data_IF_750958639874
#
_entry.id   IF_750958639874
#
_cell.length_a   1.000
_cell.length_b   1.000
_cell.length_c   1.000
_cell.angle_alpha   90.00
_cell.angle_beta   90.00
_cell.angle_gamma   90.00
#
_symmetry.space_group_name_H-M   'P 1'
#
loop_
_entity.id
_entity.type
_entity.pdbx_description
1 polymer ?
#
# COMPACT_ATOMS: atom_id res chain seq x y z
N UNK A 1 31.54 35.22 39.83
CA UNK A 1 32.75 34.96 40.19
C UNK A 1 33.08 33.91 38.85
N UNK A 2 33.64 33.81 37.90
CA UNK A 2 35.07 33.39 37.51
C UNK A 2 35.39 31.88 37.79
N UNK A 3 35.50 30.99 36.52
CA UNK A 3 37.06 31.16 36.26
C UNK A 3 36.51 29.69 35.04
N UNK A 4 36.60 30.04 33.63
CA UNK A 4 37.92 29.51 32.37
C UNK A 4 38.56 28.61 33.01
N UNK A 5 38.76 27.71 31.73
CA UNK A 5 39.90 27.65 31.01
C UNK A 5 40.00 26.43 29.90
N UNK A 6 39.81 26.43 28.66
CA UNK A 6 41.20 26.19 27.87
C UNK A 6 41.44 24.55 27.68
N UNK A 7 41.07 24.20 26.40
CA UNK A 7 42.16 24.28 25.07
C UNK A 7 43.17 22.56 25.03
N UNK A 8 42.95 22.14 24.17
CA UNK A 8 44.17 22.56 22.70
C UNK A 8 43.73 21.60 22.11
N UNK A 9 44.35 22.30 20.17
CA UNK A 9 44.14 21.51 19.17
C UNK A 9 45.32 20.36 19.47
N UNK A 10 45.17 19.27 18.17
CA UNK A 10 46.65 18.71 17.63
C UNK A 10 46.20 18.16 16.50
N UNK A 11 46.99 18.46 15.20
CA UNK A 11 46.50 18.17 13.86
C UNK A 11 47.77 17.51 14.35
N UNK A 12 48.28 16.87 13.19
CA UNK A 12 48.95 16.32 12.63
C UNK A 12 48.98 15.23 11.03
N UNK A 13 49.61 15.13 10.11
CA UNK A 13 49.30 15.31 9.02
C UNK A 13 50.63 14.08 8.04
N UNK A 14 50.20 13.54 7.40
CA UNK A 14 50.28 13.10 6.06
C UNK A 14 51.97 12.02 6.36
N UNK A 15 51.86 11.02 5.79
CA UNK A 15 53.12 10.99 5.21
C UNK A 15 52.79 9.54 3.89
N UNK A 16 52.47 9.34 2.57
CA UNK A 16 52.23 8.97 1.87
C UNK A 16 54.29 8.10 1.28
N UNK A 17 54.24 7.29 0.87
CA UNK A 17 55.48 6.53 0.47
C UNK A 17 54.94 5.00 -0.69
N UNK A 18 54.95 5.53 -1.31
CA UNK A 18 55.52 4.80 -2.75
C UNK A 18 56.81 3.84 -2.54
N UNK A 19 56.64 2.40 -2.70
CA UNK A 19 57.97 2.01 -3.22
C UNK A 19 57.85 0.65 -4.41
N UNK A 20 58.10 0.43 -5.49
CA UNK A 20 58.24 -0.55 -6.46
C UNK A 20 59.90 -1.17 -6.01
N UNK A 21 59.44 -2.49 -6.16
CA UNK A 21 60.36 -3.44 -6.33
C UNK A 21 60.36 -5.19 -6.96
N UNK A 22 60.50 -5.00 -8.30
CA UNK A 22 60.73 -6.49 -8.90
C UNK A 22 61.65 -7.68 -8.46
N UNK A 23 61.21 -8.49 -8.85
CA UNK A 23 62.46 -9.82 -8.21
C UNK A 23 61.35 -10.86 -8.85
N UNK A 24 61.54 -11.92 -9.80
CA UNK A 24 61.62 -13.15 -10.07
C UNK A 24 61.87 -14.41 -9.79
N UNK A 25 60.66 -14.99 -10.00
CA UNK A 25 61.23 -16.51 -10.14
C UNK A 25 61.10 -17.78 -9.98
N UNK A 26 60.27 -18.86 -8.98
CA UNK A 26 59.92 -20.07 -10.19
C UNK A 26 59.16 -20.98 -9.69
N UNK A 27 58.85 -22.07 -10.55
CA UNK A 27 57.98 -23.19 -10.68
C UNK A 27 56.91 -23.73 -9.34
N UNK A 28 56.24 -23.74 -10.74
CA UNK A 28 55.33 -25.40 -10.25
C UNK A 28 54.26 -25.81 -9.16
N UNK A 29 53.51 -26.26 -9.52
CA UNK A 29 52.78 -27.76 -9.17
C UNK A 29 50.85 -27.08 -9.45
N UNK A 30 50.66 -27.64 -10.61
CA UNK A 30 49.03 -27.64 -11.02
C UNK A 30 47.87 -28.19 -10.03
N UNK A 31 47.05 -27.63 -9.66
CA UNK A 31 45.65 -28.58 -9.71
C UNK A 31 44.64 -27.37 -10.23
N UNK A 32 43.35 -28.29 -10.68
CA UNK A 32 42.48 -27.76 -12.15
C UNK A 32 41.61 -27.07 -11.60
N UNK A 33 41.39 -25.82 -12.62
CA UNK A 33 40.48 -24.76 -12.43
C UNK A 33 39.04 -25.45 -12.52
N UNK A 34 38.31 -24.94 -11.41
CA UNK A 34 36.76 -25.10 -11.39
C UNK A 34 36.29 -23.80 -12.28
N UNK A 35 35.78 -24.10 -13.44
CA UNK A 35 35.21 -23.13 -14.57
C UNK A 35 33.64 -22.91 -13.36
N UNK A 36 34.03 -21.22 -12.99
CA UNK A 36 32.94 -20.53 -12.05
C UNK A 36 32.51 -19.65 -13.49
N UNK A 37 31.50 -19.88 -14.34
CA UNK A 37 30.75 -19.62 -15.25
C UNK A 37 30.11 -18.14 -14.69
N UNK A 38 30.44 -17.13 -14.30
CA UNK A 38 29.61 -15.96 -14.35
C UNK A 38 28.84 -15.79 -15.22
N UNK A 39 27.20 -15.74 -14.88
CA UNK A 39 26.19 -15.50 -16.21
C UNK A 39 26.08 -14.02 -15.61
N UNK A 40 27.13 -13.42 -16.84
CA UNK A 40 26.91 -11.54 -16.75
C UNK A 40 25.23 -11.75 -17.74
N UNK A 41 24.89 -11.41 -16.40
CA UNK A 41 23.31 -11.08 -16.88
C UNK A 41 23.41 -9.51 -17.50
N UNK A 42 23.31 -9.40 -18.90
CA UNK A 42 23.21 -8.28 -19.89
C UNK A 42 22.28 -7.26 -19.51
N UNK A 43 22.71 -6.26 -18.77
CA UNK A 43 21.55 -5.35 -18.40
C UNK A 43 21.32 -4.68 -20.06
N UNK A 44 19.87 -4.47 -19.95
CA UNK A 44 19.49 -3.79 -20.59
C UNK A 44 19.89 -3.09 -21.21
N UNK A 45 19.72 -2.21 -22.26
CA UNK A 45 20.41 -1.07 -22.83
C UNK A 45 19.28 0.01 -21.76
N UNK A 46 20.33 1.14 -20.99
CA UNK A 46 19.37 1.95 -20.93
C UNK A 46 18.76 3.17 -21.37
N UNK A 47 16.75 3.20 -21.82
CA UNK A 47 16.45 4.24 -22.51
C UNK A 47 17.58 5.67 -22.37
N UNK A 48 17.57 6.05 -24.25
CA UNK A 48 17.69 7.40 -23.97
C UNK A 48 16.63 8.19 -23.33
N UNK A 49 17.53 9.30 -22.18
CA UNK A 49 16.61 10.33 -21.87
C UNK A 49 15.89 11.19 -22.18
N UNK A 50 14.18 10.83 -22.10
CA UNK A 50 13.40 12.25 -23.06
C UNK A 50 13.66 13.68 -22.36
N UNK A 51 14.38 13.60 -21.66
CA UNK A 51 14.95 15.12 -20.90
C UNK A 51 13.64 15.10 -19.57
N UNK A 52 12.65 15.04 -19.99
CA UNK A 52 11.38 15.12 -18.86
C UNK A 52 11.36 14.24 -17.54
N UNK A 53 11.17 15.41 -16.29
CA UNK A 53 11.39 14.52 -14.90
C UNK A 53 9.25 14.37 -14.46
N UNK A 54 9.93 13.04 -13.89
CA UNK A 54 8.20 12.85 -13.08
C UNK A 54 8.63 13.00 -11.94
N UNK A 55 8.16 13.12 -11.06
CA UNK A 55 7.96 13.08 -9.59
C UNK A 55 7.51 12.21 -9.07
N UNK A 56 7.34 11.09 -7.83
CA UNK A 56 6.26 10.43 -7.28
C UNK A 56 6.53 10.73 -5.89
N UNK A 57 5.23 11.01 -5.37
CA UNK A 57 5.23 10.86 -3.60
C UNK A 57 4.24 9.93 -2.84
N UNK A 58 5.01 9.19 -2.55
CA UNK A 58 4.00 8.18 -2.40
C UNK A 58 3.83 8.03 -0.43
N UNK A 59 3.18 7.56 0.45
CA UNK A 59 2.83 7.85 1.85
C UNK A 59 3.69 7.17 2.67
N UNK A 60 4.22 6.34 2.71
CA UNK A 60 4.98 5.15 3.49
C UNK A 60 5.84 4.18 3.43
N UNK A 61 7.04 3.95 3.68
CA UNK A 61 7.08 2.14 3.32
C UNK A 61 6.75 1.22 4.48
N UNK A 62 5.79 1.76 5.25
CA UNK A 62 5.32 0.50 6.87
C UNK A 62 4.40 -0.21 6.19
N UNK A 63 3.70 -0.20 4.56
CA UNK A 63 3.28 -1.22 3.73
C UNK A 63 4.07 -1.61 2.38
N UNK A 64 4.04 -3.06 2.51
CA UNK A 64 4.28 -3.17 1.45
C UNK A 64 4.07 -2.89 -0.33
N UNK A 65 2.55 -2.75 0.25
CA UNK A 65 2.16 -2.34 -1.00
C UNK A 65 2.72 -1.34 -1.75
N UNK A 66 3.12 0.02 -1.21
CA UNK A 66 3.34 1.01 -1.20
C UNK A 66 4.89 1.08 -1.89
N UNK A 67 5.52 0.29 -1.25
CA UNK A 67 7.34 0.29 -1.80
C UNK A 67 6.83 -0.81 -3.11
N UNK A 68 6.03 -1.70 -3.40
CA UNK A 68 6.27 -2.03 -4.60
C UNK A 68 5.48 -1.08 -6.21
N UNK A 69 4.09 -0.41 -5.73
CA UNK A 69 3.81 0.65 -5.75
C UNK A 69 4.57 1.56 -6.66
N UNK A 70 5.83 2.03 -5.50
CA UNK A 70 6.75 3.27 -6.16
C UNK A 70 7.98 2.47 -6.89
N UNK A 71 8.33 1.09 -6.77
CA UNK A 71 9.24 0.55 -7.90
C UNK A 71 8.67 0.15 -8.73
N UNK A 72 7.58 -0.36 -9.10
CA UNK A 72 6.95 -0.63 -10.51
C UNK A 72 6.70 1.22 -10.81
N UNK A 73 6.60 1.80 -10.69
CA UNK A 73 6.06 3.08 -11.38
C UNK A 73 7.52 3.80 -11.63
N UNK A 74 8.69 3.63 -10.65
CA UNK A 74 10.12 4.13 -11.07
C UNK A 74 10.21 3.22 -12.14
N UNK A 75 10.56 2.12 -12.22
CA UNK A 75 11.23 0.90 -13.15
C UNK A 75 10.39 1.05 -14.55
N UNK A 76 9.30 1.29 -14.45
CA UNK A 76 7.92 1.38 -15.84
C UNK A 76 8.54 3.21 -16.60
N UNK A 77 8.81 3.76 -15.70
CA UNK A 77 9.04 5.51 -15.75
C UNK A 77 10.24 5.35 -16.90
N UNK A 78 11.39 4.79 -16.23
CA UNK A 78 12.52 4.72 -16.43
C UNK A 78 12.93 3.88 -17.65
N UNK A 79 12.19 3.04 -18.08
CA UNK A 79 12.28 2.41 -18.87
C UNK A 79 11.93 3.25 -20.23
N UNK A 80 11.04 4.02 -20.33
CA UNK A 80 10.66 4.88 -20.94
C UNK A 80 11.19 6.83 -21.57
N UNK A 81 12.53 6.36 -20.37
CA UNK A 81 13.60 7.17 -20.67
C UNK A 81 13.28 8.79 -19.71
N UNK A 82 12.53 8.63 -18.46
CA UNK A 82 11.79 9.54 -18.09
C UNK A 82 12.57 9.38 -16.66
N UNK A 83 13.46 10.71 -15.80
CA UNK A 83 13.86 11.28 -14.56
C UNK A 83 12.86 11.17 -13.81
N UNK A 84 13.13 9.96 -12.97
CA UNK A 84 12.04 9.52 -11.52
C UNK A 84 12.70 10.40 -10.18
N UNK A 85 11.63 11.13 -9.79
CA UNK A 85 11.87 11.37 -8.23
C UNK A 85 11.08 10.86 -7.55
N UNK A 86 11.51 9.31 -6.90
CA UNK A 86 10.49 8.97 -5.50
C UNK A 86 10.71 9.20 -4.66
N UNK A 87 9.86 9.82 -3.40
CA UNK A 87 10.12 10.19 -2.06
C UNK A 87 8.67 8.86 -1.51
N UNK A 88 8.99 8.82 -0.02
CA UNK A 88 7.97 8.66 0.82
C UNK A 88 7.99 9.46 1.84
N UNK A 89 7.24 10.05 2.21
CA UNK A 89 6.81 10.83 3.24
C UNK A 89 6.86 9.99 4.88
N UNK A 90 6.78 8.92 5.18
CA UNK A 90 6.66 7.93 6.44
C UNK A 90 5.57 8.50 7.52
N UNK A 91 4.23 8.52 6.91
CA UNK A 91 3.12 9.31 7.02
C UNK A 91 2.79 10.23 7.44
N UNK A 92 4.20 10.88 7.28
CA UNK A 92 4.37 12.18 8.01
C UNK A 92 3.81 13.39 6.53
N UNK A 93 2.30 13.82 7.27
CA UNK A 93 1.46 14.62 6.00
C UNK A 93 2.96 16.25 6.16
N UNK A 94 3.03 16.87 6.94
CA UNK A 94 4.16 18.06 6.67
C UNK A 94 5.41 17.82 5.81
N UNK A 95 6.05 16.41 6.21
CA UNK A 95 7.23 16.12 4.85
C UNK A 95 6.99 15.80 3.55
N UNK A 96 5.80 15.53 3.49
CA UNK A 96 4.70 14.89 1.88
C UNK A 96 4.65 16.47 1.08
N UNK A 97 4.10 17.78 1.84
CA UNK A 97 3.90 18.83 1.20
C UNK A 97 5.45 19.05 1.27
N UNK A 98 6.47 19.69 1.81
CA UNK A 98 7.62 19.80 1.82
C UNK A 98 8.29 18.80 0.63
N UNK A 99 7.83 17.61 0.56
CA UNK A 99 8.41 16.88 -1.00
C UNK A 99 8.20 17.39 -1.67
N UNK A 100 6.74 17.77 -2.13
CA UNK A 100 5.82 18.00 -3.66
C UNK A 100 6.02 19.34 -3.60
N UNK A 101 6.92 19.96 -2.59
CA UNK A 101 7.17 21.68 -3.32
C UNK A 101 8.93 21.61 -3.55
N UNK A 102 9.09 20.78 -2.92
CA UNK A 102 10.98 20.68 -3.66
C UNK A 102 10.85 19.71 -5.20
N UNK A 103 9.45 18.92 -5.20
CA UNK A 103 9.41 18.05 -6.50
C UNK A 103 9.39 19.59 -7.75
N UNK A 104 8.06 20.13 -7.17
CA UNK A 104 8.02 21.29 -8.23
C UNK A 104 9.56 22.33 -8.36
N UNK A 105 10.11 22.72 -7.14
CA UNK A 105 10.96 23.76 -7.42
C UNK A 105 12.39 22.89 -8.18
N UNK A 106 11.95 22.01 -8.06
CA UNK A 106 13.07 20.97 -8.98
C UNK A 106 12.80 20.85 -10.88
N UNK A 107 11.56 21.44 -11.26
CA UNK A 107 10.82 20.86 -12.35
C UNK A 107 10.73 19.92 -12.52
N UNK A 108 9.86 19.52 -12.10
CA UNK A 108 9.01 18.16 -12.06
C UNK A 108 8.06 18.30 -13.76
N UNK A 109 7.95 17.79 -14.67
CA UNK A 109 6.97 17.85 -15.58
C UNK A 109 5.69 17.35 -15.51
N UNK A 110 5.69 16.32 -14.38
CA UNK A 110 4.26 15.63 -13.87
C UNK A 110 4.51 15.31 -12.48
N UNK A 111 3.59 15.30 -11.58
CA UNK A 111 3.27 14.78 -10.50
C UNK A 111 2.48 13.44 -10.17
N UNK A 112 2.71 12.48 -9.39
CA UNK A 112 1.78 11.72 -9.27
C UNK A 112 2.14 11.80 -7.55
N UNK A 113 0.61 11.56 -6.92
CA UNK A 113 0.82 11.86 -5.68
C UNK A 113 -0.59 10.85 -4.98
N UNK A 114 0.19 9.81 -4.17
CA UNK A 114 -0.83 8.54 -3.14
C UNK A 114 -0.65 10.16 -2.12
N UNK A 115 -1.87 10.16 -1.61
CA UNK A 115 -1.95 11.31 -0.84
C UNK A 115 -1.87 10.52 0.94
N UNK A 116 -1.21 11.00 2.19
CA UNK A 116 -1.19 10.62 3.49
C UNK A 116 -2.76 11.04 3.99
N UNK A 117 -2.86 12.44 3.46
CA UNK A 117 -4.55 12.90 4.39
C UNK A 117 -5.02 13.89 2.98
N UNK A 118 -6.45 13.30 2.18
CA UNK A 118 -6.48 13.29 0.85
C UNK A 118 -6.48 15.07 1.06
N UNK A 119 -6.95 16.05 2.05
CA UNK A 119 -7.46 17.10 1.66
C UNK A 119 -6.24 18.01 2.13
N UNK A 120 -4.90 17.76 2.70
CA UNK A 120 -3.60 18.34 3.37
C UNK A 120 -3.26 19.03 2.16
N UNK A 121 -3.23 18.62 0.90
CA UNK A 121 -2.11 19.32 0.39
C UNK A 121 -2.84 20.15 -0.66
N UNK A 122 -3.93 20.20 -0.79
CA UNK A 122 -4.67 21.44 -1.36
C UNK A 122 -4.07 22.94 -2.26
N UNK A 123 -3.09 23.39 -1.28
CA UNK A 123 -1.95 24.11 -1.19
C UNK A 123 -0.76 23.82 -2.28
N UNK A 124 -0.34 23.27 -1.92
CA UNK A 124 0.96 23.06 -3.08
C UNK A 124 0.85 21.76 -4.22
N UNK A 125 -1.15 21.57 -3.91
CA UNK A 125 -1.85 21.04 -5.36
C UNK A 125 -1.62 22.62 -6.10
N UNK A 126 -2.18 23.46 -5.07
CA UNK A 126 -2.75 24.82 -6.54
C UNK A 126 -1.52 25.37 -7.01
N UNK A 127 -0.38 24.98 -6.35
CA UNK A 127 1.08 25.61 -6.95
C UNK A 127 1.63 25.13 -7.72
N UNK A 128 1.62 23.45 -7.89
CA UNK A 128 1.56 23.25 -8.67
C UNK A 128 0.80 23.19 -10.38
N UNK A 129 -0.20 23.15 -10.05
CA UNK A 129 -1.02 23.89 -10.58
C UNK A 129 -0.77 25.34 -11.73
N UNK A 130 -0.50 26.13 -10.68
CA UNK A 130 0.26 27.72 -11.47
C UNK A 130 1.06 27.46 -11.99
N UNK A 131 2.08 26.50 -11.73
CA UNK A 131 3.07 26.19 -12.59
C UNK A 131 2.61 25.61 -14.16
N UNK A 132 1.54 24.83 -14.14
CA UNK A 132 1.25 23.96 -15.05
C UNK A 132 1.59 23.09 -14.81
N UNK A 133 2.27 22.16 -13.90
CA UNK A 133 2.85 20.89 -14.22
C UNK A 133 1.44 19.80 -13.54
N UNK A 134 0.94 18.55 -14.33
CA UNK A 134 -0.21 18.26 -14.37
C UNK A 134 0.25 16.86 -12.96
N UNK A 135 -1.31 17.00 -12.28
CA UNK A 135 -1.37 16.03 -11.31
C UNK A 135 -2.01 14.91 -11.62
N UNK A 136 -1.44 13.89 -11.49
CA UNK A 136 -2.26 12.39 -11.43
C UNK A 136 -2.19 12.01 -9.54
N UNK A 137 -3.50 11.45 -9.01
CA UNK A 137 -3.92 11.44 -7.79
C UNK A 137 -3.55 9.44 -8.31
N UNK A 138 -2.93 8.98 -7.70
CA UNK A 138 -2.27 7.55 -7.61
C UNK A 138 -3.26 6.45 -6.22
N UNK A 139 -4.32 5.75 -6.74
CA UNK A 139 -4.75 5.48 -5.42
C UNK A 139 -5.38 5.90 -4.45
N UNK A 140 -5.00 6.97 -4.02
CA UNK A 140 -5.96 7.68 -3.09
C UNK A 140 -6.41 9.30 -3.51
N UNK A 141 -7.59 9.42 -4.05
CA UNK A 141 -8.09 10.74 -4.83
C UNK A 141 -7.78 12.07 -3.78
N UNK A 142 -7.37 12.98 -4.42
CA UNK A 142 -7.18 14.07 -3.87
C UNK A 142 -8.64 14.95 -4.05
N UNK A 143 -8.54 15.50 -2.39
CA UNK A 143 -10.15 16.40 -2.20
C UNK A 143 -9.66 17.42 -1.85
N UNK A 144 -10.84 18.54 -2.29
CA UNK A 144 -11.26 19.70 -2.09
C UNK A 144 -10.14 20.79 -3.01
N UNK A 145 -10.01 20.25 -4.06
CA UNK A 145 -8.97 20.71 -4.92
C UNK A 145 -9.77 20.71 -6.49
N UNK A 146 -9.31 21.70 -7.51
CA UNK A 146 -9.51 21.30 -8.83
C UNK A 146 -8.35 21.57 -9.98
N UNK A 147 -7.37 20.56 -8.84
CA UNK A 147 -5.38 21.26 -9.76
C UNK A 147 -5.32 19.59 -9.72
N UNK A 148 -6.37 18.46 -9.70
CA UNK A 148 -5.56 17.28 -9.88
C UNK A 148 -6.53 17.01 -11.31
N UNK A 149 -5.97 16.14 -12.72
CA UNK A 149 -5.84 15.62 -13.50
C UNK A 149 -6.60 15.03 -14.45
N UNK A 150 -6.55 13.73 -13.54
CA UNK A 150 -6.76 12.26 -13.51
C UNK A 150 -6.44 11.27 -11.97
N UNK A 151 -7.21 10.55 -12.57
CA UNK A 151 -7.02 9.45 -11.04
C UNK A 151 -6.85 8.04 -11.42
N UNK A 152 -5.89 7.46 -11.21
CA UNK A 152 -5.56 6.10 -11.38
C UNK A 152 -5.70 5.26 -9.65
N UNK A 153 -6.50 3.99 -9.91
CA UNK A 153 -7.00 3.45 -8.44
C UNK A 153 -7.60 2.26 -8.62
N UNK A 154 -8.32 1.54 -8.01
CA UNK A 154 -9.20 0.43 -8.18
C UNK A 154 -10.72 0.53 -7.40
N UNK A 155 -11.20 0.09 -8.16
CA UNK A 155 -12.81 -0.06 -7.49
C UNK A 155 -12.99 -0.02 -6.22
N UNK A 156 -12.79 1.30 -5.18
CA UNK A 156 -12.89 0.96 -4.17
C UNK A 156 -14.29 0.98 -3.18
N UNK A 157 -14.96 0.95 -3.85
CA UNK A 157 -16.66 0.75 -3.39
C UNK A 157 -16.53 -0.48 -3.68
N UNK A 158 -16.41 -1.32 -5.07
CA UNK A 158 -15.94 -2.82 -5.55
C UNK A 158 -15.60 -3.53 -4.74
N UNK A 159 -14.58 -3.09 -3.69
CA UNK A 159 -13.80 -3.92 -2.85
C UNK A 159 -14.29 -3.97 -1.61
N UNK A 160 -15.33 -3.04 -1.07
CA UNK A 160 -16.00 -3.04 0.05
C UNK A 160 -17.56 -4.09 -0.31
N UNK A 161 -17.97 -4.19 -1.75
CA UNK A 161 -19.00 -5.18 -1.89
C UNK A 161 -18.45 -6.36 -2.07
N UNK A 162 -17.11 -6.79 -2.17
CA UNK A 162 -16.65 -7.88 -2.31
C UNK A 162 -16.02 -8.88 -1.17
N UNK A 163 -15.80 -7.42 -0.06
CA UNK A 163 -15.97 -7.88 1.32
C UNK A 163 -16.73 -8.55 1.71
N UNK A 164 -17.96 -7.95 1.74
CA UNK A 164 -19.18 -8.07 2.51
C UNK A 164 -19.73 -9.32 1.78
N UNK A 165 -19.86 -9.39 0.77
CA UNK A 165 -20.46 -10.61 -0.05
C UNK A 165 -19.66 -11.50 0.63
N UNK A 166 -18.56 -11.65 0.57
CA UNK A 166 -17.86 -12.86 1.14
C UNK A 166 -18.08 -12.91 2.55
N UNK A 167 -18.39 -12.31 3.57
CA UNK A 167 -19.07 -12.46 4.66
C UNK A 167 -20.50 -13.02 4.57
N UNK A 168 -21.69 -12.45 3.65
CA UNK A 168 -22.94 -13.03 3.51
C UNK A 168 -22.53 -13.95 3.04
N UNK A 169 -21.75 -14.64 1.92
CA UNK A 169 -21.83 -16.55 1.22
C UNK A 169 -21.28 -17.03 2.82
N UNK A 170 -20.27 -16.80 3.27
CA UNK A 170 -19.48 -17.32 3.86
C UNK A 170 -19.46 -17.47 5.65
N UNK A 171 -20.00 -16.89 5.95
CA UNK A 171 -20.23 -16.93 7.42
C UNK A 171 -20.94 -17.68 8.28
N UNK A 172 -22.38 -18.32 7.32
CA UNK A 172 -23.24 -19.23 7.82
C UNK A 172 -24.21 -18.50 8.84
N UNK A 173 -24.10 -17.13 8.43
CA UNK A 173 -25.07 -15.78 9.36
C UNK A 173 -26.76 -16.00 9.14
N UNK A 174 -27.52 -16.57 10.25
CA UNK A 174 -28.79 -16.49 9.92
C UNK A 174 -29.45 -15.91 10.73
N UNK A 175 -30.90 -15.29 10.93
CA UNK A 175 -31.69 -15.05 12.40
C UNK A 175 -31.75 -16.32 13.68
N UNK A 176 -31.44 -17.50 12.85
CA UNK A 176 -32.06 -18.69 13.98
C UNK A 176 -30.41 -19.24 14.11
N UNK A 177 -29.31 -18.87 13.59
CA UNK A 177 -27.92 -19.17 13.82
C UNK A 177 -26.92 -17.63 13.86
N UNK A 178 -27.41 -16.49 14.96
CA UNK A 178 -26.42 -15.38 14.29
C UNK A 178 -25.11 -15.43 14.78
N UNK A 179 -24.32 -14.56 14.37
CA UNK A 179 -23.17 -14.68 13.94
C UNK A 179 -22.45 -13.28 14.87
N UNK A 180 -21.78 -12.69 15.51
CA UNK A 180 -20.89 -12.11 15.82
C UNK A 180 -20.07 -11.39 14.58
N UNK A 181 -19.79 -9.87 14.96
CA UNK A 181 -19.13 -9.57 14.01
C UNK A 181 -18.74 -8.04 14.39
N UNK A 182 -17.08 -7.51 14.40
CA UNK A 182 -16.74 -6.52 14.42
C UNK A 182 -15.84 -5.77 13.23
N UNK A 183 -15.90 -4.60 12.88
CA UNK A 183 -15.65 -4.10 11.97
C UNK A 183 -14.47 -3.23 12.32
N UNK A 184 -13.06 -3.20 11.18
CA UNK A 184 -11.84 -2.53 11.87
C UNK A 184 -11.52 -1.55 9.82
N UNK A 185 -12.54 -0.31 9.85
CA UNK A 185 -12.14 0.17 8.62
C UNK A 185 -10.88 0.60 8.25
N UNK A 186 -10.56 1.36 7.25
CA UNK A 186 -9.35 2.06 7.02
C UNK A 186 -9.39 3.59 7.69
N UNK A 187 -8.34 4.37 7.19
CA UNK A 187 -8.44 5.67 7.44
C UNK A 187 -9.33 7.11 7.35
N UNK A 188 -9.86 7.83 8.38
CA UNK A 188 -10.98 8.53 8.12
C UNK A 188 -10.29 9.81 7.14
N UNK A 189 -9.06 10.22 7.06
CA UNK A 189 -8.64 11.10 6.06
C UNK A 189 -8.05 10.72 4.44
N UNK A 190 -8.73 9.07 4.33
CA UNK A 190 -8.77 8.37 2.99
C UNK A 190 -9.82 8.35 2.63
N UNK A 191 -10.39 8.94 1.17
CA UNK A 191 -12.02 8.38 0.39
C UNK A 191 -11.78 7.14 0.28
N UNK A 192 -11.18 6.58 0.19
CA UNK A 192 -11.37 4.71 -0.16
C UNK A 192 -11.59 4.18 0.74
N UNK A 193 -11.28 4.27 2.30
CA UNK A 193 -11.72 3.77 3.25
C UNK A 193 -13.22 4.07 3.23
N UNK A 194 -13.88 5.56 3.39
CA UNK A 194 -15.29 5.21 2.77
C UNK A 194 -16.05 4.91 1.90
N UNK A 195 -15.45 4.55 0.67
CA UNK A 195 -15.84 4.17 -0.26
C UNK A 195 -15.71 2.63 0.09
N UNK A 196 -14.92 2.19 0.45
CA UNK A 196 -15.20 0.33 0.86
C UNK A 196 -16.25 0.40 1.90
N UNK A 197 -16.17 1.25 3.05
CA UNK A 197 -17.25 1.02 3.96
C UNK A 197 -18.75 0.87 3.17
N UNK A 198 -18.83 1.74 2.75
CA UNK A 198 -19.94 2.01 1.89
C UNK A 198 -20.63 0.71 1.26
N UNK A 199 -19.29 0.17 0.30
CA UNK A 199 -19.33 -1.08 -0.29
C UNK A 199 -20.06 -2.27 0.95
N UNK A 200 -19.19 -2.48 1.76
CA UNK A 200 -19.08 -3.36 2.52
C UNK A 200 -20.62 -3.16 3.63
N UNK A 201 -21.29 -2.07 3.64
CA UNK A 201 -22.10 -1.78 4.33
C UNK A 201 -23.26 -2.33 3.50
N UNK A 202 -23.58 -1.72 2.37
CA UNK A 202 -24.55 -2.35 1.43
C UNK A 202 -25.18 -3.79 1.56
N UNK A 203 -23.99 -4.94 1.65
CA UNK A 203 -24.43 -5.73 1.58
C UNK A 203 -24.51 -6.60 2.97
N UNK A 204 -24.08 -6.00 3.90
CA UNK A 204 -24.21 -6.98 5.75
C UNK A 204 -25.25 -5.90 6.01
N UNK A 205 -25.96 -4.98 5.67
CA UNK A 205 -26.54 -4.13 6.71
C UNK A 205 -27.84 -4.86 6.60
N UNK A 206 -28.57 -5.87 5.38
CA UNK A 206 -29.74 -6.50 5.96
C UNK A 206 -29.35 -7.73 7.19
N UNK A 207 -28.11 -8.41 6.97
CA UNK A 207 -28.02 -9.54 8.19
C UNK A 207 -28.42 -8.81 9.33
N UNK A 208 -27.46 -7.08 9.42
CA UNK A 208 -27.59 -6.67 10.94
C UNK A 208 -28.86 -6.25 11.04
N UNK A 209 -29.72 -6.08 10.32
CA UNK A 209 -31.76 -5.19 10.47
C UNK A 209 -32.24 -6.41 10.85
N UNK A 210 -31.77 -7.29 10.27
CA UNK A 210 -32.76 -9.21 10.84
C UNK A 210 -32.28 -9.95 11.47
N UNK A 211 -30.60 -9.38 12.30
CA UNK A 211 -30.58 -9.97 13.48
C UNK A 211 -29.53 -11.06 13.01
N UNK A 212 -29.72 -11.43 11.66
CA UNK A 212 -28.79 -12.43 11.28
C UNK A 212 -26.93 -12.52 11.75
N UNK A 213 -26.40 -10.88 11.65
CA UNK A 213 -24.98 -10.35 12.22
C UNK A 213 -25.65 -9.53 13.46
N UNK A 214 -24.27 -9.76 14.49
CA UNK A 214 -24.81 -9.12 15.50
C UNK A 214 -23.51 -8.30 15.84
N UNK A 215 -23.27 -7.37 15.85
CA UNK A 215 -22.14 -6.25 16.90
C UNK A 215 -22.09 -5.87 18.14
N UNK A 216 -21.66 -6.58 18.90
CA UNK A 216 -21.64 -6.86 20.81
C UNK A 216 -21.40 -5.45 21.02
N UNK A 217 -20.43 -4.78 20.51
CA UNK A 217 -19.71 -3.22 20.75
C UNK A 217 -20.99 -2.55 20.23
N UNK A 218 -21.87 -2.69 19.36
CA UNK A 218 -22.73 -1.50 18.59
C UNK A 218 -22.17 -0.69 17.69
N UNK A 219 -20.26 -0.76 17.75
CA UNK A 219 -19.76 0.12 16.79
C UNK A 219 -19.42 -0.04 15.20
N UNK A 220 -21.25 0.35 14.67
CA UNK A 220 -21.11 0.23 13.22
C UNK A 220 -21.02 1.70 12.63
N UNK A 221 -21.17 2.53 13.17
CA UNK A 221 -20.77 3.44 12.14
C UNK A 221 -19.00 3.56 11.77
N UNK A 222 -19.05 4.44 10.50
CA UNK A 222 -17.50 4.66 10.38
C UNK A 222 -16.16 5.28 11.23
N UNK A 223 -16.74 5.97 11.76
CA UNK A 223 -16.17 7.41 12.87
C UNK A 223 -15.67 6.07 14.35
N UNK A 224 -16.34 5.16 14.43
CA UNK A 224 -16.22 4.78 15.53
C UNK A 224 -15.43 3.26 15.40
N UNK A 225 -15.06 2.96 14.61
CA UNK A 225 -14.80 1.45 13.59
C UNK A 225 -13.41 1.98 12.68
N UNK A 226 -13.22 3.62 12.37
CA UNK A 226 -11.69 3.61 11.24
C UNK A 226 -10.58 4.13 12.04
N UNK A 227 -9.78 3.60 11.68
CA UNK A 227 -8.30 3.10 11.95
C UNK A 227 -7.08 4.34 11.27
N UNK A 228 -6.71 5.43 12.07
CA UNK A 228 -6.06 6.09 11.82
C UNK A 228 -4.59 5.68 11.00
N UNK A 229 -4.29 6.03 9.62
CA UNK A 229 -3.06 5.81 9.20
C UNK A 229 -3.34 4.25 8.78
N UNK A 230 -4.48 3.74 9.16
CA UNK A 230 -4.32 2.14 8.37
C UNK A 230 -3.41 1.66 9.62
N UNK A 231 -3.15 1.80 10.72
CA UNK A 231 -2.22 1.31 11.44
C UNK A 231 -2.47 0.08 12.05
N UNK A 232 -1.85 -0.61 12.13
CA UNK A 232 -1.92 -1.82 13.09
C UNK A 232 -1.82 -2.09 13.88
N UNK A 233 -1.39 -1.42 15.00
CA UNK A 233 -1.29 -1.16 16.71
C UNK A 233 -2.60 -0.83 16.76
N UNK A 234 -2.63 0.10 16.16
CA UNK A 234 -4.17 0.79 16.71
C UNK A 234 -5.14 -0.16 16.04
N UNK A 235 -5.27 -0.95 15.04
CA UNK A 235 -6.35 -2.25 15.20
C UNK A 235 -6.11 -3.34 15.98
N UNK A 236 -4.44 -3.40 16.74
CA UNK A 236 -4.59 -4.46 17.18
C UNK A 236 -4.95 -3.94 19.01
N UNK A 237 -5.22 -3.48 19.97
CA UNK A 237 -5.13 -2.63 20.59
C UNK A 237 -6.84 -2.35 20.51
N UNK A 238 -7.60 -1.92 19.55
CA UNK A 238 -8.69 -1.69 19.39
C UNK A 238 -9.53 -3.18 19.58
N UNK A 239 -8.85 -4.38 18.98
CA UNK A 239 -9.35 -5.74 18.99
C UNK A 239 -9.31 -6.07 20.64
N UNK A 240 -8.24 -6.15 21.14
CA UNK A 240 -8.10 -6.16 22.43
C UNK A 240 -9.00 -5.57 23.63
N UNK A 241 -9.42 -4.54 23.29
CA UNK A 241 -10.16 -3.58 24.29
C UNK A 241 -11.73 -4.25 23.72
N UNK A 242 -12.04 -4.40 22.47
CA UNK A 242 -13.26 -5.04 22.14
C UNK A 242 -13.53 -6.51 22.84
N UNK A 243 -12.36 -7.22 22.74
CA UNK A 243 -12.58 -9.09 23.04
C UNK A 243 -12.60 -9.10 24.63
N UNK A 244 -11.69 -7.98 25.50
CA UNK A 244 -11.88 -7.62 26.49
C UNK A 244 -13.49 -7.42 27.66
N UNK A 245 -14.10 -6.04 26.47
CA UNK A 245 -15.26 -5.81 27.06
C UNK A 245 -16.74 -6.25 26.84
N UNK A 246 -16.53 -6.70 25.18
CA UNK A 246 -17.42 -7.52 24.75
C UNK A 246 -17.99 -8.99 24.44
N UNK A 247 -16.58 -9.81 24.39
CA UNK A 247 -16.34 -10.93 24.31
C UNK A 247 -15.93 -12.09 25.28
N UNK A 248 -15.64 -11.48 26.46
CA UNK A 248 -15.61 -11.95 27.64
C UNK A 248 -16.22 -13.68 27.79
N UNK A 249 -17.44 -13.57 27.20
CA UNK A 249 -18.25 -14.72 27.77
C UNK A 249 -18.48 -15.44 25.78
N UNK A 250 -18.33 -14.86 25.05
CA UNK A 250 -18.69 -15.41 24.19
C UNK A 250 -17.91 -15.14 22.97
N UNK A 251 -18.32 -15.75 21.47
CA UNK A 251 -17.16 -15.72 20.71
C UNK A 251 -17.10 -14.99 19.81
N UNK A 252 -16.19 -14.06 19.05
CA UNK A 252 -16.24 -13.28 18.10
C UNK A 252 -16.11 -13.86 16.77
N UNK A 253 -17.04 -14.34 15.90
CA UNK A 253 -17.54 -15.07 14.47
C UNK A 253 -16.52 -14.89 13.09
N UNK A 254 -16.40 -13.28 13.33
CA UNK A 254 -16.05 -12.34 12.25
C UNK A 254 -15.79 -11.21 12.44
N UNK A 255 -14.82 -10.99 11.94
CA UNK A 255 -13.42 -9.69 12.26
C UNK A 255 -13.37 -9.43 10.85
N UNK A 256 -14.43 -8.41 10.44
CA UNK A 256 -14.32 -7.62 9.23
C UNK A 256 -12.91 -6.40 9.23
N UNK A 257 -11.86 -6.78 8.38
CA UNK A 257 -11.04 -5.96 7.77
C UNK A 257 -11.18 -5.23 7.02
N UNK A 258 -10.45 -3.77 6.90
CA UNK A 258 -10.60 -3.68 5.72
C UNK A 258 -9.09 -3.29 4.97
N UNK A 259 -8.22 -4.14 5.37
CA UNK A 259 -6.93 -4.27 5.04
C UNK A 259 -6.39 -4.81 5.43
N UNK A 260 -4.85 -5.75 4.96
CA UNK A 260 -4.29 -6.93 5.71
C UNK A 260 -3.40 -6.93 6.89
N UNK A 261 -2.75 -5.13 6.90
CA UNK A 261 -2.18 -5.41 8.21
C UNK A 261 -3.05 -4.51 9.36
N UNK A 262 -4.71 -4.21 9.42
CA UNK A 262 -5.30 -4.05 10.45
C UNK A 262 -5.62 -5.79 10.44
N UNK A 263 -5.71 -6.88 9.72
CA UNK A 263 -5.79 -8.33 10.17
C UNK A 263 -4.77 -8.71 10.90
N UNK A 264 -3.78 -8.47 10.57
CA UNK A 264 -2.55 -9.15 11.58
C UNK A 264 -2.50 -8.52 13.05
N UNK A 265 -2.79 -7.09 13.04
CA UNK A 265 -3.32 -6.64 14.66
C UNK A 265 -4.34 -7.51 15.53
N UNK A 266 -5.67 -7.65 14.33
CA UNK A 266 -6.43 -8.33 14.81
C UNK A 266 -5.82 -9.74 15.26
N UNK A 267 -5.51 -10.60 14.64
CA UNK A 267 -5.34 -11.89 14.37
C UNK A 267 -4.05 -12.06 15.89
N UNK A 268 -3.07 -10.91 16.18
CA UNK A 268 -2.32 -11.16 17.73
C UNK A 268 -3.16 -10.61 18.75
N UNK A 269 -4.40 -10.31 19.00
CA UNK A 269 -5.05 -9.62 19.63
C UNK A 269 -5.81 -10.91 19.83
N UNK A 270 -6.21 -11.61 19.12
CA UNK A 270 -7.23 -13.08 18.84
C UNK A 270 -6.28 -14.22 19.65
N UNK A 271 -5.10 -14.08 19.26
CA UNK A 271 -4.06 -15.18 19.45
C UNK A 271 -3.94 -14.97 21.67
N UNK A 272 -3.40 -13.59 21.84
CA UNK A 272 -3.45 -13.23 23.49
C UNK A 272 -4.38 -13.35 23.87
N UNK A 273 -5.60 -13.57 23.34
CA UNK A 273 -7.10 -13.75 24.13
C UNK A 273 -7.49 -15.09 23.98
N UNK A 274 -6.40 -16.33 23.50
CA UNK A 274 -6.51 -17.63 23.41
C UNK A 274 -7.37 -18.41 22.28
N UNK A 275 -7.74 -17.50 21.31
CA UNK A 275 -8.43 -17.89 19.92
C UNK A 275 -7.35 -19.08 19.37
N UNK A 276 -7.35 -20.10 18.68
CA UNK A 276 -6.47 -20.72 17.79
C UNK A 276 -7.00 -21.20 16.67
N UNK A 277 -6.49 -21.36 15.71
CA UNK A 277 -6.92 -21.71 14.11
C UNK A 277 -7.63 -22.96 14.19
N UNK A 278 -8.41 -23.24 13.86
CA UNK A 278 -9.56 -25.08 14.13
C UNK A 278 -9.57 -25.47 15.33
N UNK A 279 -9.82 -24.46 16.33
CA UNK A 279 -10.93 -24.68 17.29
C UNK A 279 -11.85 -23.37 17.19
N UNK A 280 -11.32 -22.68 17.75
CA UNK A 280 -11.68 -21.14 18.04
C UNK A 280 -11.33 -19.52 17.37
N UNK A 281 -11.65 -19.76 15.79
CA UNK A 281 -11.37 -18.95 15.17
C UNK A 281 -12.18 -17.88 14.24
N UNK A 282 -12.28 -16.82 14.54
CA UNK A 282 -13.54 -15.78 13.42
C UNK A 282 -12.81 -16.25 11.67
N UNK A 283 -13.82 -15.77 10.72
CA UNK A 283 -13.46 -15.45 9.33
C UNK A 283 -13.13 -13.66 9.53
N UNK A 284 -11.65 -13.87 8.90
CA UNK A 284 -10.96 -12.52 9.02
C UNK A 284 -10.70 -12.33 7.87
N UNK A 285 -11.34 -10.82 7.12
CA UNK A 285 -11.38 -10.43 5.28
C UNK A 285 -9.57 -9.46 5.66
N UNK A 286 -9.64 -9.18 4.49
CA UNK A 286 -8.45 -7.91 4.47
C UNK A 286 -8.64 -7.37 2.91
N UNK A 287 -7.71 -6.92 2.98
CA UNK A 287 -7.05 -6.01 1.32
C UNK A 287 -5.43 -5.82 1.14
N UNK A 288 -5.35 -6.41 -0.48
CA UNK A 288 -4.13 -5.72 -1.28
C UNK A 288 -3.72 -7.21 -0.72
N UNK A 289 -3.86 -8.74 -0.36
CA UNK A 289 -3.19 -9.74 -0.64
C UNK A 289 -1.85 -9.62 -0.95
N UNK A 290 -1.36 -9.18 0.34
CA UNK A 290 0.22 -8.90 0.79
C UNK A 290 1.06 -10.21 0.83
N UNK A 291 2.36 -10.28 0.84
CA UNK A 291 2.56 -11.91 0.91
C UNK A 291 2.64 -12.20 2.11
N UNK A 292 2.51 -11.71 3.04
CA UNK A 292 2.15 -12.45 4.42
C UNK A 292 0.58 -12.64 4.90
N UNK A 293 -0.26 -11.78 4.04
CA UNK A 293 -1.57 -12.26 4.39
C UNK A 293 -1.78 -13.56 3.34
N UNK A 294 -1.30 -13.89 2.22
CA UNK A 294 -1.48 -14.90 1.10
C UNK A 294 -0.85 -16.28 2.14
N UNK A 295 0.26 -16.13 2.78
CA UNK A 295 0.75 -17.29 3.87
C UNK A 295 -0.35 -17.26 4.45
N UNK A 296 -0.84 -16.67 5.26
CA UNK A 296 -2.17 -16.45 6.44
C UNK A 296 -3.55 -16.97 5.37
N UNK A 297 -3.82 -16.74 4.67
CA UNK A 297 -4.75 -17.72 3.63
C UNK A 297 -4.23 -18.76 3.41
N UNK A 298 -3.52 -19.22 3.21
CA UNK A 298 -2.97 -20.98 2.71
C UNK A 298 -2.51 -21.53 4.17
N UNK A 299 -2.89 -21.12 5.52
CA UNK A 299 -2.67 -21.62 6.67
C UNK A 299 -3.70 -21.30 7.07
N UNK A 300 -5.04 -21.21 6.77
CA UNK A 300 -6.10 -20.71 7.10
C UNK A 300 -6.75 -19.88 8.40
N UNK A 301 -5.40 -18.99 8.92
CA UNK A 301 -5.52 -17.30 9.85
C UNK A 301 -6.19 -16.11 9.22
N UNK A 302 -6.37 -16.27 7.81
CA UNK A 302 -6.92 -15.33 7.19
C UNK A 302 -7.89 -15.88 6.66
N UNK A 303 -8.90 -15.67 6.13
CA UNK A 303 -10.34 -16.38 5.74
C UNK A 303 -10.12 -16.10 3.82
N UNK A 304 -9.82 -14.52 3.78
CA UNK A 304 -9.96 -14.15 2.56
C UNK A 304 -8.68 -12.49 2.51
N UNK A 305 -8.45 -12.50 1.55
CA UNK A 305 -8.23 -10.87 1.06
C UNK A 305 -8.84 -10.24 -0.41
N UNK A 306 -8.22 -9.23 -1.13
CA UNK A 306 -8.63 -8.18 -1.72
C UNK A 306 -7.51 -8.79 -2.45
N UNK A 307 -6.94 -9.16 -3.68
CA UNK A 307 -6.14 -8.61 -4.34
C UNK A 307 -6.32 -7.66 -5.50
N UNK A 308 -5.19 -6.78 -5.40
CA UNK A 308 -5.02 -5.15 -5.97
C UNK A 308 -3.43 -5.38 -6.66
N UNK A 309 -3.53 -5.78 -7.89
CA UNK A 309 -1.97 -5.82 -8.62
C UNK A 309 -1.38 -4.71 -8.81
N UNK A 310 -0.69 -4.04 -7.67
CA UNK A 310 0.30 -3.58 -7.92
C UNK A 310 0.76 -3.25 -9.69
N UNK A 311 1.63 -3.87 -10.26
CA UNK A 311 1.71 -3.66 -11.35
C UNK A 311 0.81 -3.04 -12.47
N UNK A 312 -0.41 -3.92 -12.61
CA UNK A 312 -1.60 -2.87 -13.22
C UNK A 312 -1.73 -1.58 -12.84
N UNK A 313 -1.67 -1.52 -11.97
CA UNK A 313 -1.95 -0.01 -11.39
C UNK A 313 -1.19 0.93 -11.53
N UNK A 314 0.51 0.38 -11.66
CA UNK A 314 1.22 1.37 -11.71
C UNK A 314 1.27 1.82 -13.66
N UNK A 315 1.39 0.30 -13.97
CA UNK A 315 1.41 0.78 -15.68
C UNK A 315 -0.04 1.50 -15.88
N UNK A 316 -0.73 1.44 -15.53
CA UNK A 316 -2.08 2.37 -15.95
C UNK A 316 -1.80 4.47 -15.32
N UNK A 317 -1.26 3.92 -13.98
CA UNK A 317 -0.70 5.40 -13.98
C UNK A 317 0.71 5.86 -15.12
N UNK A 318 1.40 5.10 -15.71
CA UNK A 318 2.67 5.37 -16.51
C UNK A 318 2.08 5.74 -17.51
N UNK A 319 1.01 5.05 -18.11
CA UNK A 319 0.00 5.54 -19.28
C UNK A 319 -0.39 6.46 -19.69
N UNK A 320 -0.87 7.15 -18.19
CA UNK A 320 -1.44 8.30 -18.03
C UNK A 320 -0.32 9.39 -17.98
N UNK A 321 0.87 9.20 -17.32
CA UNK A 321 1.44 10.33 -16.96
C UNK A 321 2.42 10.60 -18.84
N UNK A 322 2.49 9.43 -19.83
CA UNK A 322 3.00 9.20 -21.29
C UNK A 322 2.40 9.82 -21.60
N UNK A 323 0.45 9.62 -21.77
CA UNK A 323 -0.60 10.69 -22.74
C UNK A 323 -0.47 12.01 -22.13
N UNK A 324 -0.52 12.48 -20.88
CA UNK A 324 -0.27 13.57 -20.20
C UNK A 324 0.98 14.58 -20.89
N UNK A 325 2.27 13.89 -20.82
CA UNK A 325 3.22 14.40 -21.24
C UNK A 325 3.50 14.78 -22.65
N UNK A 326 2.46 13.97 -22.95
CA UNK A 326 2.52 13.99 -24.92
C UNK A 326 1.70 15.16 -25.33
N UNK A 327 0.15 15.27 -24.55
CA UNK A 327 -0.75 16.25 -24.94
C UNK A 327 -1.91 15.14 -25.60
N UNK A 328 -1.68 14.15 -24.34
CA UNK A 328 -2.29 13.46 -24.86
C UNK A 328 -4.30 13.14 -24.43
N UNK A 329 -5.40 12.46 -24.67
CA UNK A 329 -6.02 12.08 -23.52
C UNK A 329 -5.19 10.28 -23.25
N UNK A 330 -5.62 10.70 -21.92
CA UNK A 330 -5.22 9.02 -21.17
C UNK A 330 -6.26 8.56 -21.75
N UNK A 331 -6.23 7.03 -21.27
CA UNK A 331 -7.33 6.24 -21.07
C UNK A 331 -8.28 6.46 -19.25
N UNK A 332 -9.69 6.50 -19.81
CA UNK A 332 -10.51 6.42 -18.61
C UNK A 332 -11.43 5.63 -18.84
N UNK A 333 -12.01 4.97 -17.55
CA UNK A 333 -13.55 4.38 -17.43
C UNK A 333 -14.31 4.89 -16.63
N UNK A 334 -14.16 5.82 -15.76
CA UNK A 334 -14.83 6.19 -14.77
C UNK A 334 -14.65 7.67 -14.91
N UNK A 335 -16.38 8.59 -15.44
CA UNK A 335 -16.19 10.29 -15.50
C UNK A 335 -17.35 10.66 -14.09
N UNK A 336 -18.00 9.71 -13.35
CA UNK A 336 -19.16 9.64 -12.64
C UNK A 336 -18.86 9.53 -10.75
N UNK A 337 -18.19 8.63 -10.41
CA UNK A 337 -17.91 8.09 -9.62
C UNK A 337 -16.92 9.00 -8.50
N UNK A 338 -16.00 9.39 -8.87
CA UNK A 338 -15.53 10.08 -8.02
C UNK A 338 -14.99 11.70 -8.25
N UNK A 339 -15.99 12.12 -6.96
CA UNK A 339 -16.22 13.71 -7.03
C UNK A 339 -15.48 13.72 -5.68
N UNK A 340 -14.28 14.88 -5.37
CA UNK A 340 -13.79 15.27 -4.72
C UNK A 340 -14.14 16.70 -3.98
N UNK A 341 -14.99 16.79 -3.81
CA UNK A 341 -15.96 17.95 -3.53
C UNK A 341 -15.64 19.28 -4.52
N UNK A 342 -14.93 19.23 -5.50
CA UNK A 342 -15.22 20.28 -6.73
C UNK A 342 -14.92 20.14 -7.87
N UNK A 343 -14.57 18.65 -8.49
CA UNK A 343 -15.11 18.42 -9.72
C UNK A 343 -15.16 16.95 -9.52
N UNK A 344 -15.30 16.16 -10.48
CA UNK A 344 -15.65 14.61 -10.56
C UNK A 344 -14.27 14.59 -11.46
N UNK A 345 -13.58 13.63 -10.61
CA UNK A 345 -11.86 13.76 -11.40
C UNK A 345 -12.23 12.20 -12.12
N UNK A 346 -11.65 12.75 -14.05
CA UNK A 346 -11.52 11.33 -14.97
C UNK A 346 -10.63 10.53 -14.53
N UNK A 347 -11.07 9.18 -13.80
CA UNK A 347 -10.32 7.97 -13.48
C UNK A 347 -10.86 6.68 -14.43
N UNK A 348 -9.52 5.92 -14.05
CA UNK A 348 -9.07 4.70 -14.11
C UNK A 348 -9.57 3.97 -13.39
N UNK A 349 -10.51 3.22 -13.14
CA UNK A 349 -10.54 1.99 -12.26
C UNK A 349 -9.88 0.63 -12.58
N UNK A 350 -9.02 0.04 -11.74
CA UNK A 350 -7.90 -1.06 -12.04
C UNK A 350 -9.39 -2.10 -11.22
N UNK A 351 -9.88 -2.91 -11.39
CA UNK A 351 -10.53 -4.77 -11.15
C UNK A 351 -9.98 -4.83 -9.81
N UNK A 352 -10.65 -5.08 -8.38
CA UNK A 352 -9.61 -6.01 -7.59
C UNK A 352 -10.69 -7.42 -7.43
N UNK A 353 -9.70 -8.30 -7.16
CA UNK A 353 -10.06 -10.12 -7.33
C UNK A 353 -9.97 -10.38 -5.79
N UNK A 354 -11.06 -10.70 -5.18
CA UNK A 354 -11.42 -11.80 -4.40
C UNK A 354 -10.11 -12.89 -4.50
N UNK A 355 -9.53 -13.31 -3.25
CA UNK A 355 -8.75 -13.89 -2.90
C UNK A 355 -9.04 -15.03 -1.63
N UNK A 356 -8.88 -16.05 -1.78
CA UNK A 356 -8.73 -17.36 -0.69
C UNK A 356 -8.04 -18.71 -1.14
N UNK A 357 -7.88 -19.45 0.04
CA UNK A 357 -8.01 -20.95 -0.40
C UNK A 357 -7.66 -21.17 -1.35
N UNK A 358 -8.83 -21.54 -1.85
CA UNK A 358 -9.31 -21.85 -2.95
C UNK A 358 -8.69 -21.66 -4.22
N UNK A 359 -8.49 -20.10 -4.78
CA UNK A 359 -7.71 -19.82 -6.15
C UNK A 359 -6.40 -18.81 -5.46
N UNK A 360 -6.14 -18.50 -5.07
CA UNK A 360 -5.04 -17.75 -4.55
C UNK A 360 -3.87 -18.00 -5.48
N UNK A 361 -3.76 -19.54 -5.89
CA UNK A 361 -2.69 -20.12 -6.98
C UNK A 361 -3.04 -19.43 -8.49
N UNK A 362 -4.29 -19.46 -8.92
CA UNK A 362 -4.83 -18.83 -9.65
C UNK A 362 -4.30 -17.43 -9.74
N UNK A 363 -5.00 -16.67 -9.18
CA UNK A 363 -4.55 -15.23 -8.89
C UNK A 363 -3.25 -14.63 -8.46
N UNK A 364 -2.54 -14.91 -7.55
CA UNK A 364 -1.66 -14.79 -7.18
C UNK A 364 0.18 -15.37 -7.78
N UNK A 365 -0.18 -16.93 -7.71
CA UNK A 365 0.66 -17.45 -8.80
C UNK A 365 1.09 -17.71 -10.10
N UNK A 366 0.32 -18.20 -10.97
CA UNK A 366 -0.02 -18.23 -11.90
C UNK A 366 -0.05 -17.09 -13.10
N UNK A 367 -0.31 -15.67 -12.24
CA UNK A 367 -0.03 -14.63 -12.67
C UNK A 367 1.17 -14.20 -12.46
N UNK A 368 1.95 -14.30 -11.99
CA UNK A 368 3.30 -14.19 -11.51
C UNK A 368 3.65 -13.20 -10.62
N UNK A 369 2.18 -12.99 -9.82
CA UNK A 369 2.51 -11.83 -8.65
C UNK A 369 3.32 -12.31 -7.40
N UNK A 370 3.36 -13.71 -7.25
CA UNK A 370 4.43 -14.12 -6.08
C UNK A 370 4.61 -15.55 -7.15
N UNK A 371 6.00 -16.17 -6.35
CA UNK A 371 6.39 -17.45 -6.75
C UNK A 371 5.77 -17.69 -5.47
N UNK A 372 5.90 -19.51 -5.73
CA UNK A 372 5.35 -20.63 -4.84
C UNK A 372 6.67 -21.06 -3.60
N UNK A 373 8.33 -20.38 -4.33
CA UNK A 373 8.91 -19.96 -3.35
C UNK A 373 8.98 -18.94 -1.82
N UNK A 374 8.48 -17.91 -2.18
CA UNK A 374 8.15 -16.69 -1.77
C UNK A 374 7.02 -17.08 -0.93
N UNK A 375 6.26 -18.04 -0.85
CA UNK A 375 4.80 -17.96 -0.61
C UNK A 375 5.46 -19.87 0.58
N UNK A 376 6.36 -20.36 0.33
CA UNK A 376 6.90 -21.53 1.41
C UNK A 376 7.67 -21.32 1.96
N UNK A 377 8.39 -19.89 2.07
CA UNK A 377 9.24 -19.47 3.19
C UNK A 377 8.43 -18.99 4.44
#
# INVERSE_FOLDING_TARGET
>A
MKKKLLGALLSVAMVASLLVGCGKKAADTAAPAADSSESTEAAAPAAESNGKRVAVAMPTQSSERWINDGNNMKSQLEALGYEVDLQYAEDDVQAQVSQIENMIAAGADCLVIASIDSSALVNVEAQAKAAGIPIIAYDRLLMDTDAVSYYATFDNKGVGTAIGKYIVDNSGATPDSPKTIELFMGSPDDNNAHMLYAGLMEQIQPLLDDGSLVCLSGQLDFDSNCTLRWDQQTAMKRCEDLLTGYYADKDLDIVATAYDGLAYGCMAALEGAGYAVGTKWPLITGQDAELMATKHIISGKQTMSIAKDTRKLAEKCVTMVQAVLEGAEPEINDTTTYNNNVIVVPSFLCTPEPVDKDNYKEILVDSGYYTEEQLAE
#
